data_IF_581514835424
#
_entry.id   IF_581514835424
#
_cell.length_a   1.000
_cell.length_b   1.000
_cell.length_c   1.000
_cell.angle_alpha   90.00
_cell.angle_beta   90.00
_cell.angle_gamma   90.00
#
_symmetry.space_group_name_H-M   'P 1'
#
loop_
_entity.id
_entity.type
_entity.pdbx_description
1 polymer ?
#
# COMPACT_ATOMS: atom_id res chain seq x y z
N UNK A 1 -18.30 19.50 70.17
CA UNK A 1 -17.85 18.55 69.83
C UNK A 1 -18.15 18.24 68.08
N UNK A 2 -18.28 19.22 67.40
CA UNK A 2 -18.49 19.80 65.88
C UNK A 2 -17.26 20.00 64.90
N UNK A 3 -16.53 20.01 65.13
CA UNK A 3 -15.29 20.65 64.51
C UNK A 3 -14.73 19.37 64.07
N UNK A 4 -14.47 17.81 64.16
CA UNK A 4 -13.63 16.69 63.64
C UNK A 4 -14.43 16.38 62.49
N UNK A 5 -15.54 16.45 62.12
CA UNK A 5 -16.32 15.99 61.02
C UNK A 5 -16.50 16.99 59.85
N UNK A 6 -16.16 18.04 59.72
CA UNK A 6 -16.15 18.83 58.69
C UNK A 6 -14.76 18.48 58.14
N UNK A 7 -14.06 18.41 59.09
CA UNK A 7 -12.09 18.96 58.39
C UNK A 7 -11.79 16.95 57.40
N UNK A 8 -12.77 15.98 58.30
CA UNK A 8 -12.68 14.72 57.49
C UNK A 8 -13.62 15.01 55.95
N UNK A 9 -14.64 15.29 55.93
CA UNK A 9 -15.72 15.63 55.21
C UNK A 9 -14.86 16.27 53.80
N UNK A 10 -14.19 17.98 53.96
CA UNK A 10 -12.77 17.82 53.29
C UNK A 10 -12.13 17.20 52.55
N UNK A 11 -11.70 16.50 53.70
CA UNK A 11 -10.53 15.82 52.73
C UNK A 11 -11.00 14.97 52.05
N UNK A 12 -11.89 13.85 52.07
CA UNK A 12 -12.90 12.71 51.14
C UNK A 12 -13.11 13.82 50.04
N UNK A 13 -13.58 15.11 49.76
CA UNK A 13 -14.10 15.82 48.86
C UNK A 13 -12.78 15.83 47.93
N UNK A 14 -11.70 16.46 48.57
CA UNK A 14 -10.99 16.99 48.01
C UNK A 14 -10.26 15.74 47.22
N UNK A 15 -10.07 14.20 48.40
CA UNK A 15 -9.26 13.08 47.29
C UNK A 15 -10.26 12.95 46.15
N UNK A 16 -11.39 12.47 46.42
CA UNK A 16 -12.68 12.77 45.02
C UNK A 16 -12.38 13.16 43.87
N UNK A 17 -12.45 14.84 44.05
CA UNK A 17 -12.10 15.45 43.32
C UNK A 17 -10.72 15.86 42.35
N UNK A 18 -9.78 15.16 43.11
CA UNK A 18 -8.17 14.68 42.82
C UNK A 18 -8.35 13.59 41.52
N UNK A 19 -8.98 12.12 42.22
CA UNK A 19 -9.49 11.18 42.03
C UNK A 19 -10.38 11.32 39.81
N UNK A 20 -10.57 12.42 40.11
CA UNK A 20 -11.19 12.66 38.91
C UNK A 20 -10.07 13.08 37.49
N UNK A 21 -9.45 13.84 38.06
CA UNK A 21 -8.76 14.74 37.15
C UNK A 21 -7.53 14.00 36.64
N UNK A 22 -7.44 12.75 36.68
CA UNK A 22 -6.91 11.07 35.97
C UNK A 22 -7.44 10.85 34.92
N UNK A 23 -8.25 11.59 34.34
CA UNK A 23 -8.76 10.66 32.98
C UNK A 23 -7.97 11.27 31.93
N UNK A 24 -7.35 11.14 31.75
CA UNK A 24 -6.02 11.09 30.50
C UNK A 24 -7.19 11.24 29.33
N UNK A 25 -7.52 12.43 28.76
CA UNK A 25 -7.92 12.05 27.73
C UNK A 25 -7.07 11.65 26.76
N UNK A 26 -6.75 10.01 26.69
CA UNK A 26 -6.32 9.99 25.24
C UNK A 26 -7.29 10.59 24.37
N UNK A 27 -6.16 11.45 23.73
CA UNK A 27 -7.25 12.54 22.60
C UNK A 27 -7.07 11.55 21.41
N UNK A 28 -8.24 11.15 21.16
CA UNK A 28 -8.94 10.06 19.82
C UNK A 28 -8.09 10.56 18.71
N UNK A 29 -7.27 10.16 18.07
CA UNK A 29 -6.46 10.90 17.17
C UNK A 29 -7.54 10.82 15.88
N UNK A 30 -7.47 12.34 15.56
CA UNK A 30 -8.43 12.71 14.56
C UNK A 30 -8.02 12.90 13.31
N UNK A 31 -8.95 12.49 12.08
CA UNK A 31 -8.56 12.62 10.63
C UNK A 31 -9.37 11.72 9.88
N UNK A 32 -9.61 12.04 8.63
CA UNK A 32 -10.60 11.53 7.27
C UNK A 32 -10.39 10.24 7.64
N UNK A 33 -9.26 9.71 7.30
CA UNK A 33 -8.40 8.44 7.43
C UNK A 33 -7.94 8.24 8.89
N UNK A 34 -8.18 7.12 9.21
CA UNK A 34 -8.07 6.36 10.41
C UNK A 34 -7.29 4.92 9.99
N UNK A 35 -6.63 4.83 10.63
CA UNK A 35 -5.70 3.26 10.37
C UNK A 35 -5.53 2.70 11.61
N UNK A 36 -6.04 1.74 12.31
CA UNK A 36 -6.01 0.60 13.25
C UNK A 36 -5.95 -0.90 13.12
N UNK A 37 -5.63 -1.47 13.84
CA UNK A 37 -5.26 -3.14 13.94
C UNK A 37 -4.43 -3.09 15.13
N UNK A 38 -3.81 -4.40 14.88
CA UNK A 38 -2.99 -5.22 15.92
C UNK A 38 -1.60 -6.06 15.23
N UNK A 39 -0.63 -5.46 15.78
CA UNK A 39 0.57 -6.30 15.20
C UNK A 39 1.15 -7.49 16.14
N UNK A 40 0.56 -8.78 16.13
CA UNK A 40 0.62 -9.64 16.70
C UNK A 40 2.43 -9.84 17.28
N UNK A 41 3.05 -9.97 18.75
CA UNK A 41 4.28 -9.73 19.27
C UNK A 41 5.11 -8.94 19.05
N UNK A 42 4.33 -7.83 18.52
CA UNK A 42 4.79 -6.25 19.04
C UNK A 42 4.57 -5.79 20.62
N UNK A 43 5.68 -6.30 21.31
CA UNK A 43 5.26 -5.58 22.98
C UNK A 43 6.17 -4.25 23.26
N UNK A 44 7.23 -4.06 22.56
CA UNK A 44 7.44 -2.47 22.23
C UNK A 44 8.23 -1.74 21.12
N UNK A 45 7.73 -0.70 21.19
CA UNK A 45 8.39 0.16 20.13
C UNK A 45 7.71 1.21 19.45
N UNK A 46 7.91 1.91 18.37
CA UNK A 46 7.23 2.50 17.62
C UNK A 46 6.83 2.21 16.21
N UNK A 47 5.36 2.35 16.19
CA UNK A 47 4.77 2.47 14.73
C UNK A 47 4.41 3.90 14.41
N UNK A 48 4.89 3.46 12.56
CA UNK A 48 4.67 5.07 12.05
C UNK A 48 3.78 4.76 10.91
N UNK A 49 3.33 5.84 10.92
CA UNK A 49 2.23 6.31 9.71
C UNK A 49 2.86 6.80 8.10
N UNK A 50 3.42 6.50 7.27
CA UNK A 50 4.09 7.42 6.61
C UNK A 50 3.87 7.29 5.24
N UNK A 51 4.17 8.25 4.46
CA UNK A 51 3.96 8.38 2.91
C UNK A 51 5.06 9.15 2.23
N UNK A 52 4.97 8.69 0.88
CA UNK A 52 5.94 9.91 -0.07
C UNK A 52 5.39 11.14 0.03
N UNK A 53 6.29 11.94 0.21
CA UNK A 53 6.32 13.43 -0.22
C UNK A 53 6.98 13.62 -1.15
N UNK A 54 6.83 13.49 -2.08
CA UNK A 54 8.19 13.81 -3.96
C UNK A 54 8.63 12.47 -3.73
N UNK A 55 9.67 13.01 -3.35
CA UNK A 55 10.89 11.49 -3.44
C UNK A 55 11.43 11.45 -1.65
N UNK A 56 10.79 11.89 -1.02
CA UNK A 56 10.88 11.87 0.72
C UNK A 56 9.88 10.88 1.45
N UNK A 57 10.61 10.09 2.38
CA UNK A 57 9.53 9.36 3.16
C UNK A 57 8.97 10.47 4.20
N UNK A 58 7.83 10.55 4.56
CA UNK A 58 7.98 11.39 5.78
C UNK A 58 6.60 10.74 6.47
N UNK A 59 7.06 10.69 7.91
CA UNK A 59 6.20 10.25 8.69
C UNK A 59 5.10 11.51 9.20
N UNK A 60 3.67 10.79 8.87
CA UNK A 60 2.12 11.68 8.97
C UNK A 60 2.08 11.74 10.77
N UNK A 61 2.09 10.40 11.12
CA UNK A 61 1.56 9.85 12.93
C UNK A 61 2.61 8.93 12.95
N UNK A 62 2.70 8.47 14.85
CA UNK A 62 3.45 7.52 15.51
C UNK A 62 2.58 7.68 16.33
N UNK A 63 2.39 5.87 17.19
CA UNK A 63 2.20 4.84 18.30
C UNK A 63 3.45 4.90 18.90
N UNK A 64 3.40 4.57 20.17
CA UNK A 64 3.98 4.13 21.24
C UNK A 64 3.32 3.01 21.61
N UNK A 65 4.44 1.56 21.29
CA UNK A 65 3.67 0.52 21.76
C UNK A 65 4.16 -0.04 22.97
N UNK A 66 3.52 -0.28 24.31
CA UNK A 66 3.64 -0.76 25.39
C UNK A 66 3.07 -1.70 26.03
N UNK A 67 3.03 -3.24 25.28
CA UNK A 67 2.57 -4.24 26.19
C UNK A 67 1.19 -4.39 25.19
N UNK A 68 0.49 -3.02 24.88
CA UNK A 68 -0.95 -3.53 24.25
C UNK A 68 -0.06 -3.88 23.01
N UNK A 69 -0.45 -4.60 22.24
CA UNK A 69 -0.15 -4.52 20.32
C UNK A 69 -0.97 -4.34 19.68
N UNK A 70 -2.07 -3.27 20.20
CA UNK A 70 -2.92 -2.55 19.23
C UNK A 70 -2.50 -1.07 18.97
N UNK A 71 -2.87 -0.64 17.76
CA UNK A 71 -2.73 0.85 17.62
C UNK A 71 -3.74 1.18 16.76
N UNK A 72 -3.79 3.17 17.21
CA UNK A 72 -4.62 3.49 16.35
C UNK A 72 -3.87 5.04 15.63
N UNK A 73 -3.91 5.28 14.09
CA UNK A 73 -3.09 6.26 13.77
C UNK A 73 -4.27 7.07 12.85
N UNK A 74 -3.87 8.02 12.39
CA UNK A 74 -4.83 9.22 11.46
C UNK A 74 -3.90 10.09 10.47
N UNK A 75 -4.36 10.37 9.42
CA UNK A 75 -4.23 11.12 8.83
C UNK A 75 -5.50 12.30 8.13
N UNK A 76 -5.16 13.41 7.14
CA UNK A 76 -5.80 14.08 6.71
C UNK A 76 -5.37 13.74 4.90
N UNK A 77 -6.46 12.97 4.49
CA UNK A 77 -6.10 13.03 3.00
C UNK A 77 -6.91 13.15 1.86
N UNK A 78 -6.50 13.77 0.76
CA UNK A 78 -7.88 14.12 -0.56
C UNK A 78 -8.07 13.74 -1.04
N UNK A 79 -7.18 12.42 -1.55
CA UNK A 79 -7.19 11.23 -2.08
C UNK A 79 -7.06 10.21 -1.96
N UNK A 80 -7.37 9.01 -1.97
CA UNK A 80 -6.57 7.46 -1.79
C UNK A 80 -4.97 7.36 -2.56
N UNK A 81 -4.44 7.05 -1.67
CA UNK A 81 -2.38 7.06 -1.59
C UNK A 81 -2.19 6.65 -1.30
N UNK A 82 -1.20 5.84 -1.23
CA UNK A 82 -0.35 4.53 -0.82
C UNK A 82 0.63 5.10 0.28
N UNK A 83 0.28 4.40 1.79
CA UNK A 83 0.79 4.70 2.98
C UNK A 83 1.79 3.06 3.08
N UNK A 84 2.89 3.39 3.93
CA UNK A 84 3.60 2.46 4.76
C UNK A 84 3.59 2.44 6.20
N UNK A 85 3.13 1.01 6.65
CA UNK A 85 3.31 1.59 8.44
C UNK A 85 4.43 0.95 8.30
N UNK A 86 5.06 1.20 9.25
CA UNK A 86 6.53 0.72 9.81
C UNK A 86 6.90 0.51 11.25
N UNK A 87 7.66 0.42 11.64
CA UNK A 87 7.92 0.09 13.00
C UNK A 87 9.82 0.80 12.87
N UNK A 88 9.58 1.06 14.36
CA UNK A 88 11.38 1.40 14.92
C UNK A 88 12.26 0.47 14.53
N UNK A 89 13.67 0.78 13.73
CA UNK A 89 14.49 -0.55 13.73
C UNK A 89 14.27 -1.00 12.80
N UNK A 90 12.70 -1.24 11.84
CA UNK A 90 12.44 -1.81 10.47
C UNK A 90 13.44 -1.41 9.56
N UNK A 91 13.66 -2.14 8.90
CA UNK A 91 14.43 -2.26 7.54
C UNK A 91 13.81 -1.56 6.13
N UNK A 92 13.87 -1.24 4.77
CA UNK A 92 13.07 -1.24 4.08
C UNK A 92 11.98 -1.99 3.36
N UNK A 93 12.34 -3.32 4.23
CA UNK A 93 11.65 -4.66 3.13
C UNK A 93 10.60 -4.89 4.23
N UNK A 94 11.09 -4.07 5.85
CA UNK A 94 10.36 -4.71 6.89
C UNK A 94 8.96 -4.04 6.45
N UNK A 95 8.47 -3.48 5.85
CA UNK A 95 7.16 -2.41 6.30
C UNK A 95 5.63 -3.35 5.16
N UNK A 96 4.31 -2.08 5.69
CA UNK A 96 3.05 -3.00 5.17
C UNK A 96 3.31 -1.68 3.82
N UNK A 97 2.79 -2.19 3.22
CA UNK A 97 2.39 -1.12 1.80
C UNK A 97 1.29 -1.21 1.68
N UNK A 98 0.10 -0.17 1.67
CA UNK A 98 -1.43 0.04 1.79
C UNK A 98 -2.17 1.27 0.78
N UNK A 99 -2.62 0.97 0.27
CA UNK A 99 -3.69 2.28 0.07
C UNK A 99 -4.46 2.26 1.00
N UNK A 100 -4.27 3.52 1.30
CA UNK A 100 -5.15 4.74 2.36
C UNK A 100 -5.59 5.21 1.40
N UNK A 101 -7.28 5.48 2.02
CA UNK A 101 -8.07 6.03 1.71
C UNK A 101 -9.08 6.45 2.91
N UNK A 102 -10.52 7.65 2.72
CA UNK A 102 -11.19 8.04 3.78
C UNK A 102 -11.98 7.08 3.95
N UNK A 103 -11.75 6.88 5.94
CA UNK A 103 -12.70 6.17 6.63
C UNK A 103 -11.58 5.23 7.36
N UNK A 104 -11.98 4.28 7.82
CA UNK A 104 -11.44 3.02 8.81
C UNK A 104 -10.77 1.85 8.02
N UNK A 105 -9.08 2.01 8.27
CA UNK A 105 -8.41 0.76 7.67
C UNK A 105 -8.12 0.04 8.66
N UNK A 106 -8.22 -1.18 8.79
CA UNK A 106 -7.77 -2.25 10.19
C UNK A 106 -6.45 -3.33 9.31
N UNK A 107 -5.29 -3.23 9.60
CA UNK A 107 -4.45 -3.90 9.61
C UNK A 107 -3.86 -4.64 10.65
N UNK A 108 -4.19 -6.33 10.16
CA UNK A 108 -3.34 -7.21 11.22
C UNK A 108 -1.96 -7.74 10.58
N UNK A 109 -1.40 -8.08 11.18
CA UNK A 109 -0.22 -8.53 11.18
C UNK A 109 0.71 -9.15 12.43
N UNK A 110 1.73 -10.16 11.78
CA UNK A 110 2.74 -10.66 13.21
C UNK A 110 4.11 -9.84 13.09
N UNK A 111 4.61 -9.99 14.08
CA UNK A 111 6.29 -9.22 13.87
C UNK A 111 7.10 -9.58 13.04
N UNK A 112 6.65 -11.20 13.92
CA UNK A 112 8.03 -12.09 13.22
C UNK A 112 8.21 -12.36 11.18
N UNK A 113 6.81 -11.70 10.46
CA UNK A 113 6.68 -11.45 8.91
C UNK A 113 6.04 -10.59 8.69
N UNK A 114 6.35 -9.45 9.38
CA UNK A 114 5.55 -7.91 9.00
C UNK A 114 6.66 -7.73 7.75
N UNK A 115 4.97 -7.18 7.23
CA UNK A 115 4.94 -7.24 5.66
C UNK A 115 4.60 -8.18 4.71
N UNK A 116 5.15 -9.27 5.00
CA UNK A 116 4.83 -10.58 4.38
C UNK A 116 3.59 -10.56 3.69
N UNK A 117 2.24 -10.56 4.47
CA UNK A 117 0.89 -11.27 4.62
C UNK A 117 0.00 -10.52 5.30
N UNK A 118 0.18 -9.33 5.06
CA UNK A 118 -0.27 -8.22 6.50
C UNK A 118 -2.31 -8.50 5.81
N UNK A 119 -3.11 -8.72 6.94
CA UNK A 119 -4.98 -8.54 6.16
C UNK A 119 -4.54 -7.38 6.25
N UNK A 120 -5.57 -6.50 5.07
CA UNK A 120 -6.10 -5.24 5.26
C UNK A 120 -7.17 -4.72 4.55
N UNK A 121 -8.00 -4.31 5.52
CA UNK A 121 -9.72 -4.04 5.44
C UNK A 121 -10.15 -2.65 5.77
N UNK A 122 -10.75 -2.60 4.72
CA UNK A 122 -11.53 -0.72 4.84
C UNK A 122 -11.03 -0.08 3.61
N UNK A 123 -10.10 -0.64 2.58
CA UNK A 123 -9.80 0.50 1.79
C UNK A 123 -10.37 -0.54 0.20
N UNK A 124 -10.90 0.08 -0.28
CA UNK A 124 -11.07 -0.59 -2.28
C UNK A 124 -10.36 -0.53 -2.99
N UNK A 125 -9.37 0.55 -2.72
CA UNK A 125 -8.01 0.61 -3.88
C UNK A 125 -7.41 -0.32 -3.06
N UNK A 126 -6.76 -0.66 -1.58
CA UNK A 126 -6.49 -1.97 -1.29
C UNK A 126 -6.92 -3.20 -2.08
N UNK A 127 -8.06 -3.59 -1.70
CA UNK A 127 -8.96 -4.84 -2.33
C UNK A 127 -8.91 -4.99 -4.11
N UNK A 128 -8.46 -4.34 -4.87
CA UNK A 128 -8.50 -4.47 -6.16
C UNK A 128 -7.25 -4.26 -6.17
N UNK A 129 -6.09 -3.77 -5.71
CA UNK A 129 -4.48 -3.93 -5.58
C UNK A 129 -4.82 -5.05 -5.10
N UNK A 130 -4.85 -6.02 -3.88
CA UNK A 130 -5.28 -7.42 -3.61
C UNK A 130 -5.53 -8.18 -4.62
N UNK A 131 -6.67 -8.31 -5.07
CA UNK A 131 -7.11 -9.00 -6.20
C UNK A 131 -6.36 -9.36 -7.15
N UNK A 132 -5.72 -8.20 -7.88
CA UNK A 132 -4.74 -7.89 -9.29
C UNK A 132 -3.78 -8.77 -8.64
N UNK A 133 -2.71 -8.33 -7.15
CA UNK A 133 -1.62 -9.23 -6.78
C UNK A 133 -1.69 -10.68 -6.98
N UNK A 134 -3.00 -11.51 -6.18
CA UNK A 134 -3.53 -12.56 -6.44
C UNK A 134 -3.27 -13.18 -7.84
N UNK A 135 -3.80 -12.45 -8.92
CA UNK A 135 -3.57 -12.81 -9.70
C UNK A 135 -2.31 -12.88 -11.08
N UNK A 136 -1.83 -11.59 -10.82
CA UNK A 136 -0.36 -11.25 -11.24
C UNK A 136 0.62 -12.76 -10.65
N UNK A 137 0.66 -12.83 -9.51
CA UNK A 137 1.65 -13.97 -8.57
C UNK A 137 1.57 -14.85 -9.91
N UNK A 138 0.25 -15.96 -10.16
CA UNK A 138 0.59 -16.54 -11.18
C UNK A 138 1.54 -16.68 -12.21
N UNK A 139 1.39 -15.40 -13.11
CA UNK A 139 2.65 -14.97 -14.68
C UNK A 139 3.90 -15.08 -13.97
N UNK A 140 3.80 -14.17 -12.40
CA UNK A 140 5.07 -14.46 -11.80
C UNK A 140 5.95 -15.47 -11.77
N UNK A 141 4.82 -16.19 -11.40
CA UNK A 141 5.26 -17.72 -10.34
C UNK A 141 5.76 -18.86 -12.35
N UNK A 142 4.80 -18.56 -13.48
CA UNK A 142 5.15 -18.83 -14.54
C UNK A 142 6.34 -18.79 -14.91
N UNK A 143 6.70 -17.40 -15.09
CA UNK A 143 7.94 -16.67 -15.60
C UNK A 143 9.07 -17.30 -15.17
N UNK A 144 9.19 -17.83 -13.75
CA UNK A 144 9.90 -18.21 -12.68
C UNK A 144 10.60 -19.66 -13.43
N UNK A 145 9.22 -20.28 -13.58
CA UNK A 145 9.40 -21.82 -13.87
C UNK A 145 10.16 -21.34 -15.69
N UNK A 146 10.19 -20.53 -16.37
CA UNK A 146 10.27 -20.34 -17.81
C UNK A 146 12.13 -20.31 -17.52
N UNK A 147 12.03 -19.44 -16.70
CA UNK A 147 13.74 -19.02 -16.89
C UNK A 147 14.68 -20.23 -15.60
N UNK A 148 13.59 -20.90 -15.01
CA UNK A 148 14.47 -22.59 -14.80
C UNK A 148 14.57 -23.57 -15.63
N UNK A 149 14.05 -23.45 -16.71
CA UNK A 149 13.83 -24.03 -18.00
C UNK A 149 14.54 -23.80 -19.00
N UNK A 150 14.89 -22.12 -19.26
CA UNK A 150 16.03 -21.75 -19.78
C UNK A 150 16.90 -22.20 -19.63
N UNK A 151 17.63 -21.99 -18.10
CA UNK A 151 18.93 -22.53 -17.90
C UNK A 151 19.17 -23.70 -18.17
N UNK A 152 18.39 -24.55 -17.56
CA UNK A 152 18.52 -26.21 -17.75
C UNK A 152 18.70 -26.44 -19.60
N UNK A 153 17.93 -25.80 -20.77
CA UNK A 153 17.64 -25.86 -22.14
C UNK A 153 19.51 -25.21 -22.39
N UNK A 154 20.02 -24.22 -22.18
CA UNK A 154 21.32 -23.62 -22.16
C UNK A 154 22.59 -24.78 -21.47
N UNK A 155 22.83 -25.50 -20.46
CA UNK A 155 23.07 -26.14 -19.80
C UNK A 155 22.86 -27.83 -21.02
N UNK A 156 22.73 -28.04 -21.85
CA UNK A 156 21.87 -29.31 -22.44
C UNK A 156 22.53 -28.66 -23.88
N UNK A 157 22.27 -27.84 -24.48
CA UNK A 157 22.71 -26.80 -25.63
C UNK A 157 21.55 -27.16 -27.01
N UNK A 158 19.99 -27.33 -25.97
CA UNK A 158 19.15 -27.95 -27.06
C UNK A 158 18.74 -26.61 -27.48
N UNK A 159 19.10 -26.42 -29.10
CA UNK A 159 18.77 -24.89 -29.48
C UNK A 159 17.07 -25.01 -29.82
N UNK A 160 16.33 -26.51 -30.25
CA UNK A 160 15.13 -26.66 -30.40
C UNK A 160 13.88 -26.24 -29.19
N UNK A 161 14.91 -26.74 -27.91
CA UNK A 161 14.25 -26.32 -26.59
C UNK A 161 13.79 -25.08 -26.56
N UNK A 162 15.32 -24.48 -26.33
CA UNK A 162 15.15 -22.84 -26.32
C UNK A 162 14.60 -22.04 -27.49
N UNK A 163 14.25 -22.37 -28.69
CA UNK A 163 13.45 -21.46 -29.61
C UNK A 163 11.93 -22.11 -29.02
N UNK A 164 11.51 -23.03 -28.40
CA UNK A 164 10.17 -23.12 -27.83
C UNK A 164 9.89 -22.87 -26.98
N UNK A 165 10.81 -22.35 -26.32
CA UNK A 165 10.70 -21.61 -24.34
C UNK A 165 10.55 -20.34 -25.12
N UNK A 166 11.55 -19.62 -25.61
CA UNK A 166 11.21 -18.27 -26.08
C UNK A 166 10.11 -17.78 -26.60
N UNK A 167 9.36 -18.48 -27.65
CA UNK A 167 8.06 -18.36 -28.21
C UNK A 167 6.84 -18.22 -26.91
N UNK A 168 6.96 -19.85 -26.05
CA UNK A 168 6.02 -20.05 -24.76
C UNK A 168 6.23 -18.73 -23.82
N UNK A 169 7.83 -18.26 -23.49
CA UNK A 169 7.92 -16.94 -22.26
C UNK A 169 7.29 -15.68 -23.44
N UNK A 170 7.51 -15.37 -24.90
CA UNK A 170 6.72 -14.24 -25.63
C UNK A 170 5.87 -14.06 -25.24
N UNK A 171 4.75 -15.38 -25.84
CA UNK A 171 2.86 -15.85 -25.20
C UNK A 171 3.25 -15.42 -23.79
N UNK A 172 3.15 -15.43 -22.96
CA UNK A 172 3.54 -15.45 -21.25
C UNK A 172 2.89 -13.69 -21.06
N UNK A 173 4.18 -13.24 -21.42
CA UNK A 173 4.47 -12.02 -21.41
C UNK A 173 3.49 -11.01 -22.41
N UNK A 174 3.14 -11.23 -23.31
CA UNK A 174 1.59 -10.76 -24.00
C UNK A 174 0.47 -10.76 -22.91
N UNK A 175 0.16 -11.94 -23.22
CA UNK A 175 -0.81 -12.00 -22.01
C UNK A 175 -1.17 -11.85 -20.17
N UNK A 176 -0.14 -11.42 -20.10
CA UNK A 176 0.45 -10.66 -18.92
C UNK A 176 0.12 -9.08 -19.04
N UNK A 177 0.82 -8.53 -20.41
CA UNK A 177 0.54 -7.20 -20.52
C UNK A 177 -1.38 -6.63 -20.51
N UNK A 178 -1.63 -7.39 -22.13
CA UNK A 178 -3.34 -7.95 -21.62
C UNK A 178 -3.71 -7.46 -20.54
N UNK A 179 -3.35 -8.82 -19.68
CA UNK A 179 -4.12 -8.60 -18.50
C UNK A 179 -4.62 -7.95 -17.60
N UNK A 180 -2.73 -6.80 -17.47
CA UNK A 180 -2.75 -5.41 -16.65
C UNK A 180 -3.44 -4.44 -17.27
N UNK A 181 -3.11 -4.63 -18.54
CA UNK A 181 -4.20 -3.14 -19.26
C UNK A 181 -5.92 -3.49 -19.18
N UNK A 182 -6.23 -4.37 -19.51
CA UNK A 182 -7.95 -5.00 -18.73
C UNK A 182 -8.02 -4.77 -17.57
N UNK A 183 -7.49 -5.40 -16.64
CA UNK A 183 -7.26 -4.94 -15.44
C UNK A 183 -7.58 -3.94 -14.68
N UNK A 184 -6.73 -2.63 -15.38
CA UNK A 184 -6.69 -1.28 -15.25
C UNK A 184 -7.53 -0.36 -15.74
N UNK A 185 -8.39 -0.89 -17.01
CA UNK A 185 -9.49 -0.62 -17.84
C UNK A 185 -10.93 -0.86 -17.26
N UNK A 186 -10.58 -2.20 -16.31
CA UNK A 186 -12.06 -2.11 -15.45
C UNK A 186 -12.21 -2.15 -14.48
N UNK A 187 -11.16 -0.88 -14.28
CA UNK A 187 -10.96 -0.44 -12.42
C UNK A 187 -10.63 1.20 -12.57
N UNK A 188 -11.12 1.46 -13.86
CA UNK A 188 -10.46 3.11 -14.42
C UNK A 188 -11.36 4.08 -13.15
N UNK A 189 -12.28 3.67 -12.31
CA UNK A 189 -12.62 4.88 -12.08
C UNK A 189 -11.82 4.74 -10.21
N UNK A 190 -10.87 4.30 -10.05
CA UNK A 190 -10.16 3.73 -8.87
C UNK A 190 -8.92 4.04 -8.85
N UNK A 191 -8.19 4.92 -8.08
CA UNK A 191 -6.41 4.95 -8.36
C UNK A 191 -5.76 3.80 -8.32
N UNK A 192 -6.21 3.05 -7.62
CA UNK A 192 -5.72 1.81 -7.64
C UNK A 192 -4.67 1.20 -9.49
N UNK A 193 -5.84 1.73 -10.26
CA UNK A 193 -6.37 1.57 -11.70
C UNK A 193 -4.33 2.27 -12.35
N UNK A 194 -4.57 3.78 -12.55
CA UNK A 194 -2.96 4.52 -12.86
C UNK A 194 -2.37 4.00 -12.16
N UNK A 195 -2.16 3.49 -10.60
CA UNK A 195 -1.02 2.79 -10.08
C UNK A 195 -0.53 1.72 -10.43
N UNK A 196 -1.48 0.47 -10.78
CA UNK A 196 -0.98 -0.82 -11.47
C UNK A 196 -0.45 -0.47 -12.63
N UNK A 197 -1.08 0.74 -13.70
CA UNK A 197 -0.59 0.62 -15.17
C UNK A 197 0.94 0.98 -15.00
N UNK A 198 1.10 1.91 -14.04
CA UNK A 198 2.41 2.58 -13.87
C UNK A 198 3.59 1.80 -13.50
N UNK A 199 3.31 0.75 -12.43
CA UNK A 199 4.19 -0.51 -12.29
C UNK A 199 4.38 -1.50 -13.03
N UNK A 200 3.33 -1.82 -13.51
CA UNK A 200 3.30 -3.31 -14.21
C UNK A 200 3.45 -3.72 -16.09
N UNK A 201 3.17 -1.56 -16.47
CA UNK A 201 2.86 -1.67 -17.81
C UNK A 201 4.38 -1.73 -18.54
N UNK A 202 5.33 -1.20 -17.85
CA UNK A 202 6.38 -0.69 -18.47
C UNK A 202 7.05 -1.22 -20.01
N UNK A 203 6.73 -2.34 -20.37
CA UNK A 203 6.86 -2.87 -21.22
C UNK A 203 5.67 -3.11 -22.54
N UNK A 204 4.79 -2.32 -22.24
CA UNK A 204 3.67 -2.16 -22.59
C UNK A 204 3.92 -1.06 -24.31
N UNK A 205 3.26 -1.37 -25.38
CA UNK A 205 3.27 -0.70 -26.42
C UNK A 205 2.63 0.81 -26.15
N UNK A 206 3.27 2.10 -26.05
CA UNK A 206 2.44 3.49 -26.43
C UNK A 206 0.86 3.13 -26.50
N UNK A 207 0.76 2.59 -27.92
CA UNK A 207 -0.69 2.54 -28.38
C UNK A 207 -1.81 2.06 -26.89
N UNK A 208 -1.49 0.89 -26.12
CA UNK A 208 -1.80 0.34 -25.18
C UNK A 208 -1.96 0.94 -24.19
N UNK A 209 -0.99 1.71 -23.57
CA UNK A 209 -0.72 2.62 -22.40
C UNK A 209 -1.71 4.04 -22.58
N UNK A 210 -1.98 4.42 -24.08
CA UNK A 210 -2.79 5.42 -24.74
C UNK A 210 -3.90 5.00 -24.17
N UNK A 211 -4.51 3.80 -24.65
CA UNK A 211 -5.96 3.36 -24.03
C UNK A 211 -6.09 3.19 -23.29
N UNK A 212 -5.08 2.52 -21.94
CA UNK A 212 -5.45 2.77 -20.75
C UNK A 212 -5.59 3.81 -20.27
N UNK A 213 -4.92 4.92 -20.37
CA UNK A 213 -5.03 6.01 -20.13
C UNK A 213 -6.06 7.00 -20.70
N UNK A 214 -6.98 6.80 -21.61
CA UNK A 214 -8.06 7.12 -21.91
C UNK A 214 -9.15 6.74 -20.92
N UNK A 215 -9.13 5.54 -20.82
CA UNK A 215 -10.21 4.77 -20.05
C UNK A 215 -10.20 5.60 -18.78
N UNK A 216 -9.57 5.95 -18.01
CA UNK A 216 -9.58 6.33 -16.69
C UNK A 216 -10.91 7.73 -16.49
N UNK A 217 -11.92 7.53 -15.25
CA UNK A 217 -12.49 8.29 -15.17
C UNK A 217 -11.64 9.99 -15.41
N UNK A 218 -12.74 11.12 -15.48
CA UNK A 218 -12.23 12.49 -14.94
C UNK A 218 -11.58 12.45 -14.16
N UNK A 219 -12.00 11.95 -12.39
CA UNK A 219 -11.93 12.07 -11.12
C UNK A 219 -10.61 11.37 -11.14
N UNK A 220 -10.07 10.55 -11.54
CA UNK A 220 -9.02 9.68 -11.78
C UNK A 220 -7.99 10.27 -12.76
N UNK A 221 -8.09 10.85 -13.85
CA UNK A 221 -7.17 11.45 -14.55
C UNK A 221 -6.28 12.59 -13.72
N UNK A 222 -7.83 13.57 -13.13
CA UNK A 222 -7.12 14.29 -12.22
C UNK A 222 -5.95 13.93 -10.77
N UNK A 223 -5.91 12.85 -10.52
CA UNK A 223 -5.60 11.97 -9.29
C UNK A 223 -4.17 12.25 -9.49
N UNK A 224 -3.32 11.97 -8.51
CA UNK A 224 -1.93 11.76 -8.59
C UNK A 224 -1.40 11.01 -9.25
N UNK A 225 -2.12 9.75 -8.78
CA UNK A 225 -1.79 8.74 -10.24
C UNK A 225 -1.82 8.75 -11.30
N UNK A 226 -3.34 9.50 -11.88
CA UNK A 226 -3.52 9.44 -13.05
C UNK A 226 -2.75 9.94 -13.97
N UNK A 227 -2.45 11.51 -13.31
CA UNK A 227 -1.49 12.82 -13.88
C UNK A 227 -0.07 12.19 -14.28
N UNK A 228 0.36 10.61 -13.38
CA UNK A 228 1.80 10.29 -13.30
C UNK A 228 1.56 9.60 -14.48
N UNK A 229 0.60 8.79 -14.67
CA UNK A 229 0.49 7.98 -15.98
C UNK A 229 0.47 8.50 -17.27
N UNK A 230 -0.67 9.45 -17.22
CA UNK A 230 -0.26 10.30 -18.41
C UNK A 230 0.80 11.36 -18.75
N UNK A 231 1.53 12.14 -17.95
CA UNK A 231 3.00 12.04 -17.95
C UNK A 231 3.95 11.24 -18.21
N UNK A 232 3.86 9.73 -17.78
CA UNK A 232 4.95 8.90 -18.57
C UNK A 232 3.93 8.07 -20.20
N UNK A 233 2.81 8.12 -20.39
CA UNK A 233 2.55 8.22 -21.56
C UNK A 233 2.80 9.50 -22.55
N UNK A 234 2.84 10.51 -21.98
CA UNK A 234 3.27 11.31 -22.85
C UNK A 234 4.74 11.82 -23.06
N UNK A 235 5.15 11.13 -22.44
CA UNK A 235 6.79 11.12 -22.47
C UNK A 235 7.63 10.16 -23.50
N UNK A 236 6.69 9.02 -23.34
CA UNK A 236 7.22 7.89 -24.33
C UNK A 236 6.41 8.25 -25.53
N UNK A 237 5.57 8.66 -25.95
CA UNK A 237 4.82 9.52 -27.44
C UNK A 237 6.13 10.49 -28.05
N UNK A 238 6.64 10.99 -26.80
CA UNK A 238 7.49 12.13 -27.19
C UNK A 238 9.10 11.29 -28.11
N UNK A 239 9.43 10.57 -27.32
CA UNK A 239 10.63 9.75 -27.24
C UNK A 239 10.22 9.16 -28.94
N UNK A 240 9.16 8.52 -28.93
CA UNK A 240 8.78 7.53 -30.03
C UNK A 240 9.14 8.18 -31.58
N UNK A 241 8.85 9.54 -30.94
CA UNK A 241 8.17 10.62 -32.04
C UNK A 241 9.50 11.49 -32.96
N UNK A 242 11.26 11.42 -31.56
CA UNK A 242 12.58 11.65 -32.10
C UNK A 242 12.97 10.89 -32.54
N UNK A 243 12.87 9.38 -31.95
CA UNK A 243 13.32 8.11 -32.75
C UNK A 243 13.12 8.06 -34.09
N UNK A 244 12.04 8.66 -34.54
CA UNK A 244 11.46 8.42 -36.08
C UNK A 244 11.69 9.10 -36.90
N UNK A 245 12.80 10.44 -36.85
CA UNK A 245 13.33 11.56 -37.73
C UNK A 245 14.93 11.50 -37.28
#
# INVERSE_FOLDING_TARGET
MHSKNTDEMKNIITGIVFAILIVACATEKEGNMVVQGKIEGLKKGTLYLQKMKDTVLISVDSVAIFGDNTFRLADNIDAPELFFLTFEGSNAKERILFFGEEGLITINDKIEKFGLNPEIIGSKNQDILDKFNKINRRFVNQRLDFIQKDFEAKKSGDKTVMKKLDADYNKLTRRRVLFVANYAISNADFEAAPYIGLTELYNASTKMLDTVNNSFSEKIKNSVYGKRFNAYVTNLKKSESVAKQ
#
